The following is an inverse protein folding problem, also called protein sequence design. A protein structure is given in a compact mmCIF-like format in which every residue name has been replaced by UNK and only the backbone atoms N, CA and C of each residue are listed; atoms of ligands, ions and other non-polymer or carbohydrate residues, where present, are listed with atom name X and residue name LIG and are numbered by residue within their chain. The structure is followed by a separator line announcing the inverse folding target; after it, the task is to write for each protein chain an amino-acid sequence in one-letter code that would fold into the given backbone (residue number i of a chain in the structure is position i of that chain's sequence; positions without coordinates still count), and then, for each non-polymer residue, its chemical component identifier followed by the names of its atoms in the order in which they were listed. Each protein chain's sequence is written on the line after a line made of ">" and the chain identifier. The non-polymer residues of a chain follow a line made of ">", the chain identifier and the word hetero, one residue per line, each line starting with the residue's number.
data_IF_814710933871
#
_entry.id   IF_814710933871
#
_cell.length_a   1.000
_cell.length_b   1.000
_cell.length_c   1.000
_cell.angle_alpha   90.00
_cell.angle_beta   90.00
_cell.angle_gamma   90.00
#
_symmetry.space_group_name_H-M   'P 1'
#
loop_
_entity.id
_entity.type
_entity.pdbx_description
1 polymer ?
#
# COMPACT_ATOMS: atom_id res chain seq x y z
N UNK A 1 3.95 -13.01 -13.54
CA UNK A 1 2.55 -12.37 -13.48
C UNK A 1 3.17 -11.16 -12.53
N UNK A 2 2.92 -9.69 -13.13
CA UNK A 2 3.44 -8.34 -12.45
C UNK A 2 1.96 -8.34 -12.32
N UNK A 3 1.82 -7.75 -10.65
CA UNK A 3 0.97 -7.36 -10.26
C UNK A 3 1.18 -5.78 -10.59
N UNK A 4 0.13 -4.53 -10.49
CA UNK A 4 0.79 -3.35 -11.15
C UNK A 4 1.06 -2.33 -9.74
N UNK A 5 2.58 -1.83 -9.65
CA UNK A 5 2.77 -1.11 -8.75
C UNK A 5 1.56 0.62 -8.69
N UNK A 6 1.24 0.60 -7.69
CA UNK A 6 0.66 1.80 -7.19
C UNK A 6 1.58 2.97 -7.17
N UNK A 7 1.43 4.24 -7.56
CA UNK A 7 2.56 5.59 -7.00
C UNK A 7 1.52 5.93 -5.74
N UNK A 8 2.75 6.28 -4.52
CA UNK A 8 2.29 6.46 -3.23
C UNK A 8 1.50 8.09 -3.79
N UNK A 9 1.28 8.69 -4.49
CA UNK A 9 0.70 10.00 -4.52
C UNK A 9 -0.74 9.98 -4.61
N UNK A 10 -0.76 8.54 -6.16
CA UNK A 10 -2.54 7.83 -6.44
C UNK A 10 -2.95 7.31 -4.98
N UNK A 11 -2.60 6.40 -4.19
CA UNK A 11 -3.08 6.27 -3.03
C UNK A 11 -3.97 7.68 -2.04
N UNK A 12 -2.09 8.55 -1.54
CA UNK A 12 -3.07 9.67 -1.26
C UNK A 12 -4.08 10.41 -1.59
N UNK A 13 -3.75 10.49 -3.14
CA UNK A 13 -5.38 11.81 -3.71
C UNK A 13 -6.32 10.83 -3.17
N UNK A 14 -6.16 8.85 -2.82
CA UNK A 14 -7.62 8.64 -3.45
C UNK A 14 -8.34 8.14 -1.54
N UNK A 15 -6.82 8.10 -1.00
CA UNK A 15 -7.68 7.78 0.52
C UNK A 15 -6.87 9.17 1.58
N UNK A 16 -6.70 10.38 1.14
CA UNK A 16 -6.39 11.41 1.86
C UNK A 16 -4.84 11.16 2.59
N UNK A 17 -4.49 11.59 3.91
CA UNK A 17 -3.15 11.47 4.68
C UNK A 17 -1.93 12.90 4.08
N UNK A 18 -1.42 12.74 5.13
CA UNK A 18 0.19 13.76 4.84
C UNK A 18 1.12 12.55 3.73
N UNK A 19 1.61 12.85 2.62
CA UNK A 19 2.81 12.17 2.23
C UNK A 19 4.09 12.81 2.15
N UNK A 20 5.11 11.97 2.94
CA UNK A 20 6.32 12.48 3.10
C UNK A 20 7.06 11.76 2.26
N UNK A 21 7.66 12.32 1.20
CA UNK A 21 9.07 11.92 0.69
C UNK A 21 8.38 12.07 -1.00
N UNK A 22 8.55 11.27 -1.96
CA UNK A 22 8.29 11.19 -3.41
C UNK A 22 6.95 10.60 -3.69
N UNK A 23 5.85 11.43 -4.72
CA UNK A 23 4.83 10.79 -4.85
C UNK A 23 4.84 10.06 -5.87
N UNK A 24 6.16 9.90 -6.66
CA UNK A 24 6.64 9.08 -7.77
C UNK A 24 6.68 7.36 -7.03
N UNK A 25 7.04 7.43 -5.96
CA UNK A 25 7.67 6.07 -5.59
C UNK A 25 6.26 5.16 -5.92
N UNK A 26 6.76 3.58 -6.17
CA UNK A 26 5.83 2.79 -6.62
C UNK A 26 5.84 1.44 -5.94
N UNK A 27 4.67 1.17 -5.04
CA UNK A 27 4.65 -0.09 -4.69
C UNK A 27 3.63 -1.10 -5.03
N UNK A 28 4.40 -2.15 -4.84
CA UNK A 28 4.02 -3.14 -5.59
C UNK A 28 3.15 -4.33 -4.80
N UNK A 29 3.17 -3.71 -3.46
CA UNK A 29 2.20 -4.96 -2.41
C UNK A 29 2.19 -4.02 -0.80
N UNK A 30 0.73 -4.93 -0.28
CA UNK A 30 0.75 -4.58 1.04
C UNK A 30 1.27 -5.58 2.34
N UNK A 31 2.61 -5.23 3.17
CA UNK A 31 2.87 -6.41 3.97
C UNK A 31 3.24 -5.75 5.32
N UNK A 32 3.74 -6.85 6.27
CA UNK A 32 4.11 -6.03 7.55
C UNK A 32 5.74 -5.59 7.53
N UNK A 33 5.75 -5.16 8.55
CA UNK A 33 6.95 -4.09 8.89
C UNK A 33 8.33 -5.10 9.04
N UNK A 34 8.16 -6.64 8.98
CA UNK A 34 8.93 -7.16 9.29
C UNK A 34 9.62 -8.15 7.92
N UNK A 35 8.70 -8.44 7.16
CA UNK A 35 8.74 -8.66 5.91
C UNK A 35 8.94 -7.49 4.77
N UNK A 36 8.77 -6.30 4.92
CA UNK A 36 8.41 -5.13 4.19
C UNK A 36 9.73 -4.85 3.47
N UNK A 37 9.75 -4.43 1.91
CA UNK A 37 10.65 -4.19 1.03
C UNK A 37 10.81 -2.96 0.64
N UNK A 38 11.38 -2.45 -0.49
CA UNK A 38 11.29 -1.34 -1.06
C UNK A 38 10.23 -1.16 -1.58
N UNK A 39 9.27 -1.86 -2.54
CA UNK A 39 8.34 -2.24 -2.90
C UNK A 39 6.95 -2.54 -2.03
N UNK A 40 7.08 -2.66 -0.95
CA UNK A 40 6.05 -3.20 -0.07
C UNK A 40 5.86 -1.46 0.83
N UNK A 41 4.21 -1.51 0.73
CA UNK A 41 3.87 -0.82 1.61
C UNK A 41 3.02 -1.15 3.43
N UNK A 42 4.26 -1.11 3.83
CA UNK A 42 4.02 -1.49 5.50
C UNK A 42 2.93 -0.77 6.61
N UNK A 43 2.27 -1.39 7.42
CA UNK A 43 1.84 -0.09 8.31
C UNK A 43 1.69 -1.03 9.53
N UNK A 44 2.00 0.33 11.06
CA UNK A 44 2.18 0.33 11.96
C UNK A 44 0.95 0.29 13.19
N UNK A 45 0.82 -1.71 13.20
CA UNK A 45 -0.60 -2.03 13.79
C UNK A 45 -0.57 -1.32 15.34
N UNK A 46 0.92 -1.24 15.71
CA UNK A 46 1.04 -0.91 17.25
C UNK A 46 1.96 -0.12 17.33
N UNK A 47 1.64 1.35 18.44
CA UNK A 47 2.58 1.83 18.51
C UNK A 47 3.77 1.29 19.34
N UNK A 48 3.59 0.25 20.12
CA UNK A 48 5.04 -0.80 20.90
C UNK A 48 5.93 -1.05 19.57
N UNK A 49 5.87 -1.29 18.11
CA UNK A 49 6.46 -1.60 17.41
C UNK A 49 7.48 -0.48 16.41
N UNK A 50 7.76 0.60 17.31
CA UNK A 50 8.76 1.96 16.69
C UNK A 50 9.98 0.86 16.29
N UNK A 51 10.66 -0.09 17.19
CA UNK A 51 11.93 -0.70 16.59
C UNK A 51 12.08 -1.23 15.42
N UNK A 52 10.91 -2.27 15.20
CA UNK A 52 10.43 -2.40 13.96
C UNK A 52 10.30 -1.50 12.74
N UNK A 53 9.61 -0.48 13.23
CA UNK A 53 9.70 0.65 11.94
C UNK A 53 10.84 1.15 11.79
N UNK A 54 11.93 1.56 12.77
CA UNK A 54 13.21 1.68 12.57
C UNK A 54 14.31 0.47 11.90
N UNK A 55 13.89 -0.81 11.91
CA UNK A 55 14.47 -1.77 11.28
C UNK A 55 14.23 -1.93 9.84
N UNK A 56 12.49 -2.26 9.58
CA UNK A 56 11.91 -2.11 8.16
C UNK A 56 12.63 -1.75 6.89
N UNK A 57 12.16 -2.37 6.11
CA UNK A 57 12.99 -2.01 4.44
C UNK A 57 12.03 -1.29 3.81
N UNK A 58 10.53 -0.87 4.47
CA UNK A 58 9.36 -0.62 3.69
C UNK A 58 9.90 0.55 3.13
N UNK A 59 9.62 0.46 1.89
CA UNK A 59 9.54 1.42 0.87
C UNK A 59 8.83 2.72 1.20
N UNK A 60 7.07 2.27 1.81
CA UNK A 60 6.37 3.18 2.03
C UNK A 60 6.17 2.97 3.66
N UNK A 61 5.98 3.64 5.06
CA UNK A 61 5.13 3.13 6.12
C UNK A 61 3.86 4.14 6.14
N UNK A 62 2.83 3.75 6.91
CA UNK A 62 1.60 4.02 7.08
C UNK A 62 1.94 4.25 8.84
N UNK A 63 1.58 5.63 9.61
CA UNK A 63 1.71 5.86 10.97
C UNK A 63 1.09 7.07 11.39
N UNK A 64 0.92 7.17 12.22
CA UNK A 64 0.22 8.19 13.27
C UNK A 64 0.98 9.83 13.04
N UNK A 65 -0.11 10.53 12.50
CA UNK A 65 0.82 11.99 12.55
C UNK A 65 1.88 12.53 14.01
N UNK A 66 2.03 11.94 14.65
CA UNK A 66 3.12 11.55 16.30
C UNK A 66 4.10 11.07 15.97
N UNK A 67 4.44 9.96 14.44
CA UNK A 67 5.59 9.75 14.94
C UNK A 67 6.16 10.41 13.15
N UNK A 68 5.87 11.03 13.08
CA UNK A 68 6.75 12.05 12.12
C UNK A 68 7.77 12.15 11.90
N UNK A 69 8.55 12.60 13.61
CA UNK A 69 9.96 12.64 13.25
C UNK A 69 11.05 11.42 13.37
N UNK A 70 10.03 9.89 13.47
CA UNK A 70 10.50 8.44 13.40
C UNK A 70 10.59 8.09 11.77
N UNK A 71 9.32 8.81 11.16
CA UNK A 71 10.15 8.53 9.52
C UNK A 71 10.36 9.43 8.58
N UNK A 72 10.62 10.90 9.44
CA UNK A 72 11.20 11.75 8.82
C UNK A 72 12.47 11.34 7.78
N UNK A 73 13.35 10.55 7.95
CA UNK A 73 14.65 9.67 7.54
C UNK A 73 14.87 8.54 6.63
N UNK A 74 13.25 8.29 6.15
CA UNK A 74 13.27 7.38 5.61
C UNK A 74 12.38 7.75 3.85
N UNK A 75 12.57 6.93 3.07
CA UNK A 75 11.98 7.26 1.55
C UNK A 75 11.15 7.91 1.57
N UNK A 76 9.80 6.82 2.10
CA UNK A 76 8.54 7.85 2.35
C UNK A 76 7.48 7.19 3.49
N UNK A 77 6.70 8.38 3.87
CA UNK A 77 6.00 7.46 4.72
C UNK A 77 4.55 8.65 4.57
N UNK A 78 3.16 7.59 4.76
CA UNK A 78 2.23 8.38 4.52
C UNK A 78 1.83 8.64 6.35
N UNK A 79 1.33 9.81 6.46
CA UNK A 79 0.72 9.95 7.75
C UNK A 79 -0.94 10.37 7.84
N UNK A 80 -0.83 9.79 9.05
CA UNK A 80 -3.01 10.13 9.03
C UNK A 80 -2.87 10.11 10.81
N UNK A 81 -4.36 10.40 11.02
CA UNK A 81 -4.84 10.47 12.73
C UNK A 81 -5.10 9.25 13.02
N UNK A 82 -5.65 8.33 11.78
CA UNK A 82 -6.01 6.96 11.87
C UNK A 82 -5.37 5.92 11.39
N UNK A 83 -4.24 5.50 11.56
CA UNK A 83 -3.57 4.22 10.66
C UNK A 83 -4.43 3.16 10.48
N UNK A 84 -4.83 1.85 11.24
CA UNK A 84 -5.68 1.44 11.10
C UNK A 84 -6.85 1.49 10.09
N UNK A 85 -7.69 2.80 10.30
CA UNK A 85 -8.76 2.96 9.05
C UNK A 85 -8.21 3.14 7.73
N UNK A 86 -6.94 3.97 7.14
CA UNK A 86 -6.63 3.95 6.55
C UNK A 86 -5.70 3.10 5.78
N UNK A 87 -5.25 1.80 6.63
CA UNK A 87 -4.84 0.38 6.28
C UNK A 87 -6.13 -0.38 5.60
N UNK A 88 -7.02 -0.18 6.28
CA UNK A 88 -8.33 -0.84 5.84
C UNK A 88 -9.28 -0.48 4.71
N UNK A 89 -8.70 1.31 4.20
CA UNK A 89 -9.30 1.43 3.33
C UNK A 89 -8.16 1.09 1.75
N UNK A 90 -7.19 1.02 2.47
CA UNK A 90 -5.60 1.06 1.40
C UNK A 90 -5.89 -0.82 0.90
N UNK A 91 -6.31 -1.55 1.70
CA UNK A 91 -6.49 -3.01 1.36
C UNK A 91 -7.86 -3.21 1.10
N UNK A 92 -8.65 -1.95 0.81
CA UNK A 92 -10.10 -2.11 -0.46
C UNK A 92 -9.63 -1.93 -1.05
N UNK A 93 -8.90 -0.25 -1.55
CA UNK A 93 -8.58 0.27 -2.67
C UNK A 93 -7.65 -1.11 -3.40
N UNK A 94 -6.59 -1.94 -2.61
CA UNK A 94 -6.12 -2.65 -3.27
C UNK A 94 -6.87 -4.03 -3.98
N UNK A 95 -7.33 -4.42 -3.18
CA UNK A 95 -8.91 -5.47 -3.90
C UNK A 95 -9.34 -4.86 -4.85
N UNK A 96 -9.75 -3.53 -4.88
CA UNK A 96 -10.74 -3.27 -6.31
C UNK A 96 -9.45 -3.18 -7.57
N UNK A 97 -8.68 -2.43 -7.14
CA UNK A 97 -7.31 -2.47 -8.61
C UNK A 97 -7.18 -3.87 -8.89
N UNK A 98 -6.70 -4.76 -8.08
CA UNK A 98 -6.60 -6.38 -8.13
C UNK A 98 -7.67 -6.92 -9.21
N UNK A 99 -9.00 -6.62 -8.51
CA UNK A 99 -10.19 -7.12 -9.46
C UNK A 99 -10.66 -6.08 -10.64
N UNK A 100 -10.27 -5.18 -10.92
CA UNK A 100 -10.26 -4.71 -11.97
C UNK A 100 -9.55 -5.13 -12.74
N UNK A 101 -8.07 -5.62 -12.89
CA UNK A 101 -7.23 -6.03 -13.41
C UNK A 101 -7.53 -7.19 -13.97
N UNK A 102 -8.53 -8.35 -13.38
CA UNK A 102 -9.06 -9.95 -13.60
C UNK A 102 -10.16 -9.47 -15.09
N UNK A 103 -10.54 -8.57 -15.25
CA UNK A 103 -11.51 -8.57 -16.72
C UNK A 103 -11.34 -7.82 -17.86
N UNK A 104 -9.72 -8.32 -17.99
CA UNK A 104 -9.28 -8.32 -19.39
C UNK A 104 -9.05 -9.62 -19.87
N UNK A 105 -9.76 -10.89 -20.12
CA UNK A 105 -9.20 -11.77 -20.15
C UNK A 105 -10.66 -12.88 -20.55
N UNK A 106 -11.54 -11.81 -21.18
CA UNK A 106 -12.97 -12.97 -21.92
C UNK A 106 -11.86 -13.51 -22.95
N UNK A 107 -12.00 -14.67 -22.57
CA UNK A 107 -11.52 -16.18 -23.68
C UNK A 107 -12.45 -16.25 -24.81
N UNK A 108 -11.82 -16.12 -26.18
CA UNK A 108 -13.18 -16.23 -27.04
C UNK A 108 -13.70 -17.76 -27.85
N UNK A 109 -13.85 -18.60 -26.58
CA UNK A 109 -14.42 -19.78 -26.73
C UNK A 109 -15.45 -20.26 -25.65
N UNK A 110 -15.97 -19.38 -25.39
CA UNK A 110 -17.52 -20.10 -24.70
C UNK A 110 -18.38 -21.07 -25.65
N UNK A 111 -17.67 -22.37 -25.94
CA UNK A 111 -18.55 -23.53 -27.20
C UNK A 111 -19.85 -23.57 -26.27
N UNK A 112 -20.74 -22.87 -26.63
CA UNK A 112 -22.21 -23.31 -26.28
C UNK A 112 -22.03 -24.54 -27.05
N UNK A 113 -22.92 -25.80 -26.47
CA UNK A 113 -22.78 -26.82 -26.78
C UNK A 113 -24.37 -26.67 -27.68
N UNK A 114 -24.90 -26.79 -28.97
CA UNK A 114 -26.49 -27.06 -29.11
C UNK A 114 -26.87 -28.67 -29.01
N UNK A 115 -27.98 -28.92 -28.39
CA UNK A 115 -28.32 -30.03 -28.52
C UNK A 115 -29.14 -30.28 -29.79
#
# INVERSE_FOLDING_TARGET
>A
MTAAAVKLGDIVAELGGELIGSPELSIERIGPLETADAGTIAFLSNPKYRQQLVASQAGCVIVASSLRDEVAGRPAAILTDDPYYYFARLTQLWARRRRGKEIVGVMPQAAVYPG
#
